data_IF_551921771804
#
_entry.id   IF_551921771804
#
_cell.length_a   1.000
_cell.length_b   1.000
_cell.length_c   1.000
_cell.angle_alpha   90.00
_cell.angle_beta   90.00
_cell.angle_gamma   90.00
#
_symmetry.space_group_name_H-M   'P 1'
#
loop_
_entity.id
_entity.type
_entity.pdbx_description
1 polymer ?
#
# COMPACT_ATOMS: atom_id res chain seq x y z
N UNK A 1 -15.05 -10.20 -36.25
CA UNK A 1 -15.79 -8.87 -35.73
C UNK A 1 -16.36 -8.91 -34.30
N UNK A 2 -17.43 -9.58 -33.69
CA UNK A 2 -17.62 -9.82 -32.05
C UNK A 2 -16.19 -10.37 -31.12
N UNK A 3 -15.82 -11.05 -31.66
CA UNK A 3 -14.62 -11.83 -30.46
C UNK A 3 -13.06 -10.90 -30.59
N UNK A 4 -13.30 -10.12 -31.73
CA UNK A 4 -12.07 -9.08 -31.87
C UNK A 4 -12.15 -7.58 -30.57
N UNK A 5 -13.56 -7.35 -31.16
CA UNK A 5 -14.36 -6.21 -30.16
C UNK A 5 -14.20 -6.86 -29.16
N UNK A 6 -14.40 -8.00 -28.26
CA UNK A 6 -14.79 -8.09 -27.10
C UNK A 6 -12.98 -8.28 -26.52
N UNK A 7 -12.24 -8.76 -27.14
CA UNK A 7 -10.99 -9.17 -26.99
C UNK A 7 -10.04 -7.66 -26.09
N UNK A 8 -10.49 -6.79 -27.60
CA UNK A 8 -10.50 -5.01 -27.39
C UNK A 8 -10.91 -4.60 -26.58
N UNK A 9 -12.04 -4.41 -25.51
CA UNK A 9 -12.73 -3.90 -24.70
C UNK A 9 -11.84 -4.46 -23.24
N UNK A 10 -12.05 -6.32 -23.09
CA UNK A 10 -11.53 -6.50 -22.07
C UNK A 10 -9.98 -6.22 -21.76
N UNK A 11 -8.91 -5.87 -22.77
CA UNK A 11 -7.51 -5.46 -22.65
C UNK A 11 -7.41 -4.15 -22.06
N UNK A 12 -8.61 -2.95 -22.91
CA UNK A 12 -8.89 -2.17 -22.46
C UNK A 12 -8.67 -1.71 -21.25
N UNK A 13 -10.04 -2.39 -20.83
CA UNK A 13 -10.39 -2.34 -19.20
C UNK A 13 -9.43 -2.53 -18.48
N UNK A 14 -8.70 -3.50 -18.41
CA UNK A 14 -6.73 -3.79 -17.73
C UNK A 14 -6.40 -2.49 -17.57
N UNK A 15 -6.15 -2.06 -18.78
CA UNK A 15 -4.95 -1.00 -19.39
C UNK A 15 -6.01 0.25 -19.10
N UNK A 16 -6.87 0.45 -18.46
CA UNK A 16 -7.61 1.27 -17.79
C UNK A 16 -7.46 1.58 -16.29
N UNK A 17 -7.58 0.12 -15.92
CA UNK A 17 -7.59 -0.21 -14.45
C UNK A 17 -6.34 0.25 -13.55
N UNK A 18 -5.25 -0.45 -14.90
CA UNK A 18 -3.41 -0.36 -14.21
C UNK A 18 -3.08 0.80 -14.29
N UNK A 19 -3.73 1.72 -14.87
CA UNK A 19 -3.40 3.18 -15.32
C UNK A 19 -3.90 4.12 -13.95
N UNK A 20 -5.11 3.75 -13.79
CA UNK A 20 -5.79 4.43 -12.85
C UNK A 20 -4.89 3.98 -11.78
N UNK A 21 -4.86 3.10 -10.99
CA UNK A 21 -3.95 2.04 -10.37
C UNK A 21 -2.23 3.10 -10.13
N UNK A 22 -2.26 3.49 -11.03
CA UNK A 22 -0.89 3.95 -10.88
C UNK A 22 -1.05 5.39 -10.12
N UNK A 23 -1.53 6.13 -10.97
CA UNK A 23 -1.94 7.75 -10.69
C UNK A 23 -2.13 7.56 -9.40
N UNK A 24 -3.25 6.31 -8.73
CA UNK A 24 -3.59 6.59 -7.61
C UNK A 24 -2.45 6.75 -6.63
N UNK A 25 -1.43 5.16 -6.39
CA UNK A 25 -0.43 4.95 -5.65
C UNK A 25 0.46 6.17 -5.79
N UNK A 26 0.94 6.47 -7.41
CA UNK A 26 1.79 8.00 -7.19
C UNK A 26 1.05 8.82 -6.44
N UNK A 27 -0.20 9.58 -6.58
CA UNK A 27 -0.74 10.50 -5.21
C UNK A 27 -0.74 10.09 -3.92
N UNK A 28 -1.19 8.84 -3.17
CA UNK A 28 -0.88 8.32 -2.48
C UNK A 28 0.39 8.55 -1.55
N UNK A 29 1.49 8.39 -2.41
CA UNK A 29 2.83 8.09 -2.14
C UNK A 29 3.25 9.81 -1.70
N UNK A 30 3.14 10.23 -2.91
CA UNK A 30 3.42 12.00 -2.69
C UNK A 30 2.79 12.58 -1.49
N UNK A 31 1.43 12.44 -1.20
CA UNK A 31 0.84 12.77 0.20
C UNK A 31 1.16 12.24 1.30
N UNK A 32 2.06 10.97 0.97
CA UNK A 32 2.42 10.69 2.15
C UNK A 32 4.10 11.09 2.47
N UNK A 33 4.73 11.29 1.53
CA UNK A 33 5.79 11.76 1.99
C UNK A 33 6.11 13.36 2.40
N UNK A 34 4.58 14.41 2.09
CA UNK A 34 4.10 15.43 2.63
C UNK A 34 3.80 15.28 3.82
N UNK A 35 3.08 14.69 4.35
CA UNK A 35 2.55 14.13 5.65
C UNK A 35 4.05 14.13 6.75
N UNK A 36 4.52 13.03 6.09
CA UNK A 36 6.43 12.72 6.64
C UNK A 36 6.87 13.84 6.81
N UNK A 37 7.08 14.98 5.82
CA UNK A 37 7.94 16.16 5.86
C UNK A 37 7.24 16.91 7.09
N UNK A 38 6.18 17.22 6.92
CA UNK A 38 5.19 17.75 7.96
C UNK A 38 5.40 16.83 9.32
N UNK A 39 5.54 16.18 9.37
CA UNK A 39 5.79 15.94 10.78
C UNK A 39 7.05 15.87 11.59
N UNK A 40 8.12 15.76 10.30
CA UNK A 40 9.08 15.97 10.70
C UNK A 40 9.45 17.36 10.93
N UNK A 41 8.95 18.54 10.35
CA UNK A 41 8.94 19.75 10.52
C UNK A 41 8.54 20.09 12.11
N UNK A 42 7.22 18.87 12.76
CA UNK A 42 7.08 19.49 13.81
C UNK A 42 7.77 18.95 14.95
N UNK A 43 8.69 17.56 14.56
CA UNK A 43 9.65 17.58 15.88
C UNK A 43 10.19 18.28 16.14
N UNK A 44 11.12 18.88 15.10
CA UNK A 44 12.34 20.24 14.68
C UNK A 44 11.75 20.92 15.57
N UNK A 45 10.49 22.04 15.24
CA UNK A 45 10.02 23.26 16.02
C UNK A 45 10.18 22.71 17.54
N UNK A 46 9.32 21.73 17.81
CA UNK A 46 9.17 20.88 19.20
C UNK A 46 10.68 20.77 20.01
N UNK A 47 11.45 20.89 19.58
CA UNK A 47 12.87 20.51 19.86
C UNK A 47 13.53 22.41 20.00
N UNK A 48 12.97 22.49 18.52
CA UNK A 48 13.93 23.98 18.93
C UNK A 48 12.87 25.11 19.90
N UNK A 49 11.83 24.85 20.20
CA UNK A 49 11.06 25.40 21.21
C UNK A 49 11.61 25.25 22.98
N UNK A 50 12.33 23.82 22.79
CA UNK A 50 12.43 23.14 24.12
C UNK A 50 14.08 23.70 24.38
N UNK A 51 14.41 23.36 23.61
CA UNK A 51 16.42 24.12 23.60
C UNK A 51 15.81 25.44 24.06
N UNK A 52 15.41 26.31 22.86
CA UNK A 52 15.17 27.88 23.62
C UNK A 52 14.70 27.93 25.04
N UNK A 53 13.25 27.38 25.53
CA UNK A 53 12.86 27.47 26.78
C UNK A 53 14.07 26.79 27.59
N UNK A 54 14.86 26.00 27.40
CA UNK A 54 16.02 25.67 28.54
C UNK A 54 17.02 26.38 28.93
N UNK A 55 17.33 26.86 27.51
CA UNK A 55 18.06 28.04 27.63
C UNK A 55 18.12 29.47 28.60
N UNK A 56 16.82 29.86 28.24
CA UNK A 56 16.23 31.25 28.81
C UNK A 56 15.91 30.65 30.31
N UNK A 57 15.78 29.49 30.78
CA UNK A 57 15.11 29.10 31.55
C UNK A 57 17.00 28.99 32.65
N UNK A 58 17.72 28.21 32.29
CA UNK A 58 19.28 28.26 32.79
C UNK A 58 19.74 29.77 33.00
N UNK A 59 19.39 30.75 32.15
CA UNK A 59 19.53 31.70 32.49
C UNK A 59 18.76 32.64 33.77
N UNK A 60 17.69 32.70 33.78
CA UNK A 60 16.73 32.70 35.15
C UNK A 60 17.46 32.19 36.40
N UNK A 61 17.98 31.20 36.36
CA UNK A 61 18.19 30.60 37.10
C UNK A 61 19.57 30.67 37.86
N UNK A 62 20.15 31.40 36.68
CA UNK A 62 21.83 31.80 37.03
C UNK A 62 21.12 33.31 37.43
N UNK A 63 20.47 34.29 36.89
CA UNK A 63 20.18 35.57 37.28
C UNK A 63 19.67 35.63 39.12
N UNK A 64 18.73 34.62 39.08
CA UNK A 64 18.07 34.36 40.47
C UNK A 64 19.21 34.13 41.47
N UNK A 65 20.19 32.96 40.92
CA UNK A 65 21.49 32.88 42.33
C UNK A 65 22.42 33.99 42.26
N UNK A 66 22.26 34.71 41.18
CA UNK A 66 23.44 35.90 41.24
C UNK A 66 23.16 37.02 42.23
N UNK A 67 21.90 37.40 42.03
CA UNK A 67 21.20 38.03 43.14
C UNK A 67 20.83 37.57 44.54
N UNK A 68 20.89 36.34 44.59
CA UNK A 68 20.73 35.45 45.74
C UNK A 68 22.38 35.57 46.63
N UNK A 69 23.37 35.60 45.82
CA UNK A 69 24.65 35.68 46.77
C UNK A 69 25.12 37.21 47.41
N UNK A 70 24.18 38.36 46.67
CA UNK A 70 24.26 39.72 47.23
C UNK A 70 24.28 39.71 48.23
N UNK A 71 24.96 40.15 49.77
CA UNK A 71 24.62 40.19 51.11
C UNK A 71 23.80 41.58 51.62
N UNK A 72 23.51 42.32 51.22
CA UNK A 72 22.64 43.06 51.74
C UNK A 72 21.37 42.36 51.20
N UNK A 73 21.08 41.69 50.35
CA UNK A 73 19.70 41.07 49.89
C UNK A 73 19.66 39.37 51.18
N UNK A 74 21.18 38.53 50.61
CA UNK A 74 20.58 37.95 51.82
C UNK A 74 20.34 38.24 53.68
N UNK A 75 21.05 39.42 54.00
CA UNK A 75 20.77 39.93 55.39
C UNK A 75 19.47 40.60 55.51
N UNK A 76 19.03 41.14 54.48
CA UNK A 76 17.55 41.99 54.64
C UNK A 76 16.58 40.73 54.68
N UNK A 77 16.47 39.88 53.66
CA UNK A 77 15.78 38.29 53.58
C UNK A 77 15.83 37.68 55.10
N UNK A 78 16.99 37.29 55.39
CA UNK A 78 16.90 36.68 56.70
C UNK A 78 16.44 37.45 57.61
N UNK A 79 16.32 39.47 57.76
CA UNK A 79 15.68 39.98 59.00
C UNK A 79 14.19 39.59 58.48
N UNK A 80 13.71 39.75 57.74
CA UNK A 80 12.42 39.64 57.21
C UNK A 80 11.69 38.80 57.53
N UNK A 81 12.46 37.56 57.33
CA UNK A 81 11.81 36.35 57.87
C UNK A 81 11.88 36.17 59.51
N UNK A 82 13.08 36.74 59.84
CA UNK A 82 12.58 36.67 61.38
C UNK A 82 11.48 37.39 62.07
N UNK A 83 11.56 38.16 61.29
CA UNK A 83 10.74 39.39 61.70
C UNK A 83 8.81 38.87 61.59
N UNK A 84 9.04 38.33 60.57
CA UNK A 84 7.40 37.45 60.23
C UNK A 84 7.20 36.49 60.89
N UNK A 85 8.45 35.47 61.63
CA UNK A 85 8.59 34.84 62.54
C UNK A 85 7.94 35.22 63.86
N UNK A 86 8.64 36.19 64.35
CA UNK A 86 8.43 36.87 65.74
C UNK A 86 7.22 37.63 65.94
N UNK A 87 6.35 37.55 64.94
CA UNK A 87 5.07 37.88 64.67
C UNK A 87 3.71 37.45 64.90
N UNK A 88 4.57 35.71 64.79
CA UNK A 88 3.26 35.05 64.82
C UNK A 88 3.03 34.04 63.27
N UNK A 89 3.71 34.22 62.44
CA UNK A 89 3.85 34.12 60.88
C UNK A 89 3.07 34.47 59.60
N UNK A 90 2.11 33.18 59.44
CA UNK A 90 1.60 34.55 58.10
C UNK A 90 2.05 35.39 57.25
N UNK A 91 1.61 37.16 57.01
CA UNK A 91 2.00 37.96 56.31
C UNK A 91 2.66 38.17 56.90
N UNK A 92 3.23 38.27 57.93
CA UNK A 92 4.23 39.63 58.82
C UNK A 92 3.30 40.64 59.46
N UNK A 93 3.29 41.33 60.55
CA UNK A 93 3.54 42.62 60.65
C UNK A 93 3.83 43.68 60.23
N UNK A 94 3.98 44.60 61.46
CA UNK A 94 4.46 46.10 60.90
C UNK A 94 6.53 45.65 61.06
N UNK A 95 6.71 44.72 62.02
CA UNK A 95 8.45 44.90 61.49
C UNK A 95 8.68 43.79 60.10
N UNK A 96 8.00 42.88 60.23
CA UNK A 96 8.16 42.43 58.41
C UNK A 96 7.77 43.89 57.31
N UNK A 97 6.88 44.52 57.19
CA UNK A 97 6.87 45.55 56.79
C UNK A 97 7.92 46.18 56.48
N UNK A 98 8.54 46.79 57.50
CA UNK A 98 9.65 47.89 57.83
C UNK A 98 10.78 47.16 57.21
N UNK A 99 11.02 45.75 57.02
CA UNK A 99 11.81 45.03 56.30
C UNK A 99 12.15 44.66 55.21
N UNK A 100 10.56 44.29 54.66
CA UNK A 100 10.32 44.31 53.39
C UNK A 100 10.52 45.64 52.14
N UNK A 101 9.76 46.86 52.97
CA UNK A 101 10.35 47.96 52.35
C UNK A 101 11.95 48.50 51.71
N UNK A 102 13.06 47.43 53.54
CA UNK A 102 14.42 47.99 52.61
C UNK A 102 14.71 46.94 51.65
N UNK A 103 14.29 45.78 51.91
CA UNK A 103 14.30 45.01 50.99
C UNK A 103 13.86 44.98 49.27
N UNK A 104 12.98 45.74 49.41
CA UNK A 104 12.11 46.01 48.08
C UNK A 104 12.94 47.52 47.81
N UNK A 105 13.55 48.39 48.27
CA UNK A 105 14.05 49.10 47.84
C UNK A 105 15.83 49.22 46.74
N UNK A 106 16.20 47.82 47.63
CA UNK A 106 17.73 46.87 47.27
C UNK A 106 17.24 46.62 46.18
N UNK A 107 16.54 46.12 45.93
CA UNK A 107 15.63 44.62 44.93
C UNK A 107 14.97 45.24 44.05
N UNK A 108 14.63 46.46 44.16
CA UNK A 108 14.49 47.57 42.90
C UNK A 108 14.89 48.28 42.02
N UNK A 109 16.76 48.62 42.55
CA UNK A 109 17.30 49.16 41.74
C UNK A 109 18.27 47.75 41.13
N UNK A 110 18.62 46.50 41.60
CA UNK A 110 18.63 45.01 40.66
C UNK A 110 17.84 44.56 39.79
N UNK A 111 16.68 44.69 39.98
CA UNK A 111 15.47 44.20 39.09
C UNK A 111 15.46 45.24 37.73
N UNK A 112 15.72 46.77 38.38
CA UNK A 112 15.55 47.84 37.18
C UNK A 112 16.74 47.64 36.07
N UNK A 113 17.95 47.27 36.53
CA UNK A 113 19.33 47.34 36.00
C UNK A 113 18.93 45.49 35.06
N UNK A 114 18.32 44.87 35.72
CA UNK A 114 18.13 43.37 35.35
C UNK A 114 16.99 43.67 33.84
N UNK A 115 16.14 44.33 34.35
CA UNK A 115 15.24 44.82 33.20
C UNK A 115 15.34 45.33 32.09
N UNK A 116 16.49 45.87 32.03
CA UNK A 116 16.97 46.11 30.64
C UNK A 116 17.76 45.73 29.80
N UNK A 117 18.40 45.09 30.74
CA UNK A 117 19.64 43.52 29.91
C UNK A 117 18.98 42.08 29.41
N UNK A 118 18.16 41.92 30.18
CA UNK A 118 17.76 40.53 30.09
C UNK A 118 16.28 40.38 30.25
N UNK A 119 15.32 41.69 30.02
CA UNK A 119 14.05 41.41 29.78
C UNK A 119 13.34 40.51 30.81
N UNK A 120 13.44 40.85 32.06
CA UNK A 120 13.10 40.18 33.30
C UNK A 120 11.54 40.97 33.63
N UNK A 121 10.47 39.97 33.74
CA UNK A 121 9.53 40.90 33.98
C UNK A 121 9.14 40.73 35.63
N UNK A 122 9.72 39.59 36.15
CA UNK A 122 9.45 39.64 37.65
C UNK A 122 10.35 38.94 38.48
N UNK A 123 10.17 39.59 39.61
CA UNK A 123 11.36 38.90 40.88
C UNK A 123 10.19 38.93 41.91
N UNK A 124 10.83 37.76 42.91
CA UNK A 124 9.66 37.54 43.82
C UNK A 124 10.33 36.57 44.66
N UNK A 125 10.80 37.10 46.25
CA UNK A 125 10.77 36.20 47.56
C UNK A 125 9.95 35.49 48.14
N UNK A 126 10.26 34.17 48.43
CA UNK A 126 9.37 33.00 48.68
C UNK A 126 9.96 32.69 50.24
N UNK A 127 9.27 33.21 51.35
CA UNK A 127 9.02 31.97 52.53
C UNK A 127 9.25 30.57 52.34
N UNK A 128 9.84 29.81 53.22
CA UNK A 128 9.32 28.20 52.93
C UNK A 128 8.60 28.22 54.47
N UNK A 129 8.13 26.62 53.99
CA UNK A 129 7.05 25.87 54.59
C UNK A 129 6.08 25.68 53.22
N UNK A 130 4.71 26.94 53.50
CA UNK A 130 3.80 26.95 52.09
C UNK A 130 4.27 27.93 50.84
N UNK A 131 5.61 27.67 50.92
CA UNK A 131 5.76 29.06 49.62
C UNK A 131 5.06 30.10 49.87
N UNK A 132 5.35 31.12 50.53
CA UNK A 132 4.32 32.31 50.75
C UNK A 132 5.50 33.40 50.20
N UNK A 133 4.85 34.12 49.43
CA UNK A 133 5.08 35.32 48.79
C UNK A 133 5.73 36.61 50.09
N UNK A 134 6.96 36.71 50.15
CA UNK A 134 7.41 37.81 51.10
C UNK A 134 7.31 38.80 50.58
N UNK A 135 7.47 39.02 48.91
CA UNK A 135 8.02 40.29 48.43
C UNK A 135 7.66 39.93 47.18
N UNK A 136 6.78 40.38 46.49
CA UNK A 136 6.80 41.07 44.57
C UNK A 136 7.50 42.29 44.39
N UNK A 137 8.70 42.04 43.81
CA UNK A 137 9.63 43.19 43.57
C UNK A 137 8.47 44.13 42.22
N UNK A 138 7.89 43.52 41.32
CA UNK A 138 7.03 43.87 40.56
C UNK A 138 5.61 44.36 40.83
N UNK A 139 5.65 44.05 41.98
CA UNK A 139 3.95 44.34 42.53
C UNK A 139 4.02 44.13 44.21
N UNK A 140 4.18 45.72 44.76
CA UNK A 140 5.25 45.14 46.21
C UNK A 140 4.23 45.40 46.58
N UNK A 141 2.59 45.51 46.88
CA UNK A 141 1.38 45.27 47.44
C UNK A 141 0.94 44.08 47.59
N UNK A 142 1.44 43.38 46.94
CA UNK A 142 1.24 41.82 46.86
C UNK A 142 1.73 40.76 47.69
N UNK A 143 1.35 40.62 48.91
CA UNK A 143 2.35 39.56 49.57
C UNK A 143 1.12 38.67 50.89
N UNK A 144 2.14 37.94 51.06
CA UNK A 144 1.79 36.80 52.25
C UNK A 144 0.36 35.70 51.72
N UNK A 145 0.21 35.37 50.53
CA UNK A 145 -0.32 34.80 49.70
C UNK A 145 0.82 33.18 49.60
N UNK A 146 -0.29 32.04 49.51
CA UNK A 146 0.22 30.52 49.89
C UNK A 146 -0.08 30.25 48.46
N UNK A 147 1.78 29.99 48.05
CA UNK A 147 1.97 29.56 46.62
C UNK A 147 1.99 27.92 46.62
N UNK A 148 2.30 26.95 47.40
CA UNK A 148 2.29 25.57 47.23
C UNK A 148 1.13 25.03 46.62
N UNK A 149 -0.23 24.97 46.55
CA UNK A 149 -1.38 24.53 45.95
C UNK A 149 -0.77 24.10 44.40
N UNK A 150 -0.13 25.49 43.74
CA UNK A 150 0.00 25.05 42.13
C UNK A 150 1.22 25.67 41.49
N UNK A 151 2.50 26.02 42.39
CA UNK A 151 3.21 26.21 42.19
C UNK A 151 4.34 25.17 42.87
N UNK A 152 4.21 24.07 42.15
CA UNK A 152 5.37 22.71 42.35
C UNK A 152 6.64 23.37 42.50
N UNK A 153 7.12 23.88 41.56
CA UNK A 153 8.41 24.48 41.29
C UNK A 153 9.36 25.46 43.00
N UNK A 154 8.08 25.86 43.41
CA UNK A 154 8.42 26.40 44.37
C UNK A 154 8.79 25.49 45.30
N UNK A 155 8.30 24.35 45.89
CA UNK A 155 7.87 23.09 46.60
C UNK A 155 9.50 22.23 46.46
N UNK A 156 9.96 22.18 45.41
CA UNK A 156 11.42 21.60 45.21
C UNK A 156 12.10 22.17 45.61
N UNK A 157 12.08 23.81 44.80
CA UNK A 157 13.16 24.46 45.67
C UNK A 157 13.70 24.51 46.94
N UNK A 158 12.47 24.70 47.45
CA UNK A 158 12.66 24.99 48.89
C UNK A 158 12.67 23.20 49.95
N UNK A 159 12.56 22.13 49.57
CA UNK A 159 12.72 20.86 49.32
C UNK A 159 14.19 20.42 49.50
N UNK A 160 14.33 21.07 48.34
CA UNK A 160 15.60 20.24 47.40
C UNK A 160 17.33 21.26 47.64
N UNK A 161 16.42 22.24 47.94
CA UNK A 161 17.44 23.72 48.12
C UNK A 161 18.48 24.04 47.23
N UNK A 162 18.05 23.56 46.14
CA UNK A 162 18.93 23.56 44.78
C UNK A 162 18.39 24.66 43.93
N UNK A 163 19.24 24.94 42.79
CA UNK A 163 18.32 25.51 41.33
C UNK A 163 17.59 24.90 41.24
N UNK A 164 16.15 25.42 40.51
CA UNK A 164 15.05 24.51 39.76
C UNK A 164 14.53 25.59 39.23
N UNK A 165 14.40 25.50 37.74
CA UNK A 165 13.30 26.21 36.38
C UNK A 165 12.61 25.29 35.61
N UNK A 166 11.45 26.28 35.10
CA UNK A 166 10.88 25.29 34.32
C UNK A 166 9.81 26.84 33.68
N UNK A 167 8.99 26.21 33.02
CA UNK A 167 7.88 26.91 32.06
C UNK A 167 6.25 26.38 33.41
N UNK A 168 5.93 27.85 33.96
CA UNK A 168 5.02 27.48 35.18
C UNK A 168 3.97 28.69 35.66
N UNK A 169 2.44 28.30 35.64
CA UNK A 169 2.15 29.77 35.62
C UNK A 169 1.90 30.01 37.15
N UNK A 170 1.88 31.36 37.42
CA UNK A 170 1.58 31.95 38.48
C UNK A 170 0.12 32.91 38.38
N UNK A 171 0.33 33.83 39.56
CA UNK A 171 -0.90 34.71 40.12
C UNK A 171 -1.13 35.43 38.87
N UNK A 172 -0.60 35.84 37.68
CA UNK A 172 -0.31 37.10 36.70
C UNK A 172 -0.46 36.22 35.65
N UNK A 173 0.28 35.44 35.19
CA UNK A 173 0.73 34.78 33.80
C UNK A 173 1.42 33.97 33.64
N UNK A 174 1.61 32.79 32.51
CA UNK A 174 2.32 31.79 32.04
C UNK A 174 3.68 32.71 32.06
N UNK A 175 4.86 32.33 32.52
CA UNK A 175 6.31 32.44 32.32
C UNK A 175 7.24 31.50 32.62
N UNK A 176 8.35 31.97 31.77
CA UNK A 176 9.48 31.14 32.37
C UNK A 176 10.36 31.09 33.45
N UNK A 177 10.71 30.56 34.18
CA UNK A 177 10.87 30.73 35.83
C UNK A 177 12.54 30.38 36.06
N UNK A 178 12.84 31.12 36.71
CA UNK A 178 14.09 30.39 37.71
C UNK A 178 14.27 30.56 39.04
N UNK A 179 14.58 30.02 39.95
CA UNK A 179 14.61 29.82 41.52
C UNK A 179 15.75 29.56 41.82
N UNK A 180 16.03 30.19 42.90
CA UNK A 180 17.49 29.96 43.84
C UNK A 180 16.92 30.05 45.42
N UNK A 181 17.61 29.68 45.98
CA UNK A 181 17.69 29.12 47.45
C UNK A 181 18.54 30.12 47.75
N UNK A 182 18.28 31.11 48.97
CA UNK A 182 18.97 32.03 49.65
C UNK A 182 19.59 31.48 51.07
N UNK A 183 20.46 31.58 51.37
CA UNK A 183 21.43 31.29 52.71
C UNK A 183 21.38 32.42 52.84
N UNK A 184 21.77 32.74 54.21
CA UNK A 184 22.63 33.87 55.00
C UNK A 184 22.84 33.88 56.40
N UNK A 185 23.89 34.32 56.49
CA UNK A 185 24.88 33.67 58.26
C UNK A 185 24.22 34.65 58.81
N UNK A 186 23.89 33.73 59.78
CA UNK A 186 23.60 33.84 61.10
C UNK A 186 24.47 34.23 62.27
N UNK A 187 24.39 35.72 62.80
CA UNK A 187 25.35 35.81 63.82
C UNK A 187 24.94 35.45 64.72
N UNK A 188 23.81 34.79 65.29
CA UNK A 188 23.02 34.20 66.85
C UNK A 188 23.79 32.39 66.24
N UNK A 189 23.61 31.83 65.36
CA UNK A 189 24.12 30.46 65.16
C UNK A 189 25.38 30.08 64.49
N UNK A 190 26.01 31.62 64.66
CA UNK A 190 27.60 31.09 63.53
C UNK A 190 27.24 30.67 62.90
N UNK A 191 26.81 29.97 61.43
CA UNK A 191 26.10 29.92 60.27
C UNK A 191 25.45 30.20 59.44
N UNK A 192 25.61 29.54 58.19
CA UNK A 192 25.02 29.89 57.12
C UNK A 192 23.47 29.00 57.76
N UNK A 193 22.20 29.93 57.23
CA UNK A 193 21.20 29.16 57.64
C UNK A 193 20.39 29.63 56.37
N UNK A 194 19.43 28.64 55.89
CA UNK A 194 18.47 28.64 55.05
C UNK A 194 17.60 29.91 54.69
N UNK A 195 17.28 30.41 54.06
CA UNK A 195 16.07 31.37 54.35
C UNK A 195 14.92 31.50 53.92
N UNK A 196 14.90 31.22 52.42
CA UNK A 196 13.34 31.31 51.65
C UNK A 196 14.20 30.74 50.06
N UNK A 197 13.70 31.17 49.27
CA UNK A 197 13.93 31.24 48.06
C UNK A 197 13.79 32.80 47.21
N UNK A 198 14.77 32.90 46.04
CA UNK A 198 14.53 34.16 44.70
C UNK A 198 14.54 33.60 43.61
N UNK A 199 13.33 34.43 43.19
CA UNK A 199 12.51 33.88 41.59
C UNK A 199 13.08 34.90 41.10
N UNK A 200 13.29 34.61 39.21
CA UNK A 200 13.20 35.73 38.40
C UNK A 200 12.40 34.95 37.23
N UNK A 201 11.53 36.19 36.52
CA UNK A 201 10.58 35.04 35.36
C UNK A 201 10.25 36.45 34.23
N UNK A 202 10.42 35.86 33.41
CA UNK A 202 10.13 36.24 31.94
C UNK A 202 9.20 35.76 30.87
N UNK A 203 8.44 36.38 29.97
CA UNK A 203 7.70 36.37 29.24
C UNK A 203 8.12 35.32 27.97
N UNK A 204 7.02 34.75 27.55
CA UNK A 204 7.30 33.92 26.92
C UNK A 204 7.07 34.34 25.00
N UNK A 205 6.73 35.47 24.77
CA UNK A 205 6.68 36.30 23.63
C UNK A 205 8.06 36.28 22.71
N UNK A 206 9.14 36.83 23.22
CA UNK A 206 10.26 36.54 22.67
C UNK A 206 10.75 35.64 22.10
N UNK A 207 10.30 34.02 22.99
CA UNK A 207 10.49 32.86 22.80
C UNK A 207 10.02 32.50 21.98
N UNK A 208 8.69 32.96 21.76
CA UNK A 208 7.40 32.23 20.24
C UNK A 208 8.07 33.00 19.76
N UNK A 209 8.42 34.46 19.25
CA UNK A 209 8.70 35.09 18.14
C UNK A 209 9.89 34.16 17.46
N UNK A 210 11.31 34.59 18.59
CA UNK A 210 12.21 33.99 18.34
C UNK A 210 12.08 32.55 17.01
N UNK A 211 11.52 31.72 17.49
CA UNK A 211 10.97 29.98 17.33
C UNK A 211 10.39 30.03 16.23
N UNK A 212 9.89 30.95 15.77
CA UNK A 212 8.61 31.10 14.87
C UNK A 212 9.43 31.95 13.77
N UNK A 213 10.61 32.71 13.85
CA UNK A 213 11.00 33.31 12.79
C UNK A 213 12.38 32.27 12.37
N UNK A 214 12.82 31.69 13.21
CA UNK A 214 13.69 30.54 12.89
C UNK A 214 13.71 29.63 12.83
N UNK A 215 12.36 28.62 12.43
CA UNK A 215 11.74 27.87 11.85
C UNK A 215 10.92 28.23 10.70
N UNK A 216 10.49 29.69 10.37
CA UNK A 216 9.46 29.70 9.46
C UNK A 216 8.26 29.26 9.56
N UNK A 217 7.57 29.37 10.89
CA UNK A 217 6.28 28.70 10.76
C UNK A 217 5.91 30.11 11.86
N UNK A 218 4.00 29.98 11.94
CA UNK A 218 3.45 30.17 12.67
C UNK A 218 3.61 29.34 14.20
N UNK A 219 3.70 29.93 15.18
CA UNK A 219 3.17 29.54 16.27
C UNK A 219 2.54 30.31 17.57
N UNK A 220 1.81 29.48 18.16
CA UNK A 220 0.42 30.19 19.22
C UNK A 220 0.61 29.12 20.60
N UNK A 221 0.94 29.97 21.56
CA UNK A 221 0.41 29.16 22.78
C UNK A 221 -0.86 29.50 23.39
N UNK A 222 -1.33 27.94 23.58
CA UNK A 222 -3.29 28.50 24.08
C UNK A 222 -3.50 27.92 25.31
N UNK A 223 -3.79 28.29 26.30
CA UNK A 223 -3.67 27.96 27.45
C UNK A 223 -4.92 27.75 28.70
N UNK A 224 -5.17 26.69 28.74
CA UNK A 224 -6.79 25.74 29.52
C UNK A 224 -7.54 26.93 30.25
N UNK A 225 -8.26 27.12 29.95
CA UNK A 225 -9.23 28.18 30.56
C UNK A 225 -9.64 27.45 32.15
N UNK A 226 -9.89 26.49 32.66
CA UNK A 226 -10.08 25.62 33.63
C UNK A 226 -8.52 25.95 34.86
N UNK A 227 -7.57 25.78 34.02
CA UNK A 227 -6.28 25.77 34.86
C UNK A 227 -6.30 27.01 35.19
N UNK A 228 -6.20 28.44 34.18
CA UNK A 228 -5.93 29.81 34.60
C UNK A 228 -6.63 29.81 35.44
N UNK A 229 -8.42 29.85 35.51
CA UNK A 229 -8.81 29.94 36.73
C UNK A 229 -8.73 29.42 37.93
N UNK A 230 -7.98 28.83 38.11
CA UNK A 230 -7.51 27.57 39.46
C UNK A 230 -6.41 28.74 39.74
N UNK A 231 -5.46 29.52 39.11
CA UNK A 231 -4.01 29.15 39.47
C UNK A 231 -3.86 31.39 39.14
N UNK A 232 -5.05 32.00 38.16
CA UNK A 232 -5.11 33.01 38.14
C UNK A 232 -5.36 34.03 38.95
N UNK A 233 -5.07 35.49 39.12
CA UNK A 233 -6.31 36.08 39.65
C UNK A 233 -7.22 36.77 39.34
N UNK A 234 -8.72 36.22 39.87
CA UNK A 234 -10.01 37.03 39.22
C UNK A 234 -9.48 38.53 38.34
N UNK A 235 -9.32 39.46 39.01
CA UNK A 235 -8.79 40.60 38.30
C UNK A 235 -8.03 40.47 37.13
N UNK A 236 -6.56 39.79 37.42
CA UNK A 236 -5.88 39.08 35.96
C UNK A 236 -6.15 38.53 34.78
N UNK A 237 -6.92 37.75 35.37
CA UNK A 237 -8.11 36.83 34.18
C UNK A 237 -8.40 37.71 33.28
N UNK A 238 -10.05 38.37 34.32
CA UNK A 238 -11.03 39.15 33.75
C UNK A 238 -9.99 40.13 32.73
N UNK A 239 -8.98 40.78 33.21
CA UNK A 239 -8.52 41.65 32.08
C UNK A 239 -7.78 41.10 30.44
N UNK A 240 -6.68 39.86 30.92
CA UNK A 240 -6.65 38.80 29.75
C UNK A 240 -8.06 38.53 28.85
N UNK A 241 -8.71 37.90 29.62
CA UNK A 241 -10.19 37.49 28.96
C UNK A 241 -10.68 38.82 28.19
N UNK A 242 -10.33 40.34 28.04
CA UNK A 242 -10.46 41.48 27.62
C UNK A 242 -9.60 41.97 26.23
N UNK A 243 -8.50 41.63 26.18
CA UNK A 243 -7.13 41.42 25.22
C UNK A 243 -6.63 40.56 24.87
N UNK A 244 -6.96 39.45 25.04
CA UNK A 244 -6.67 38.40 24.52
C UNK A 244 -7.51 37.63 23.67
N UNK A 245 -6.92 37.30 22.52
CA UNK A 245 -8.00 36.20 22.13
C UNK A 245 -8.61 34.72 23.21
N UNK A 246 -10.31 34.41 22.52
CA UNK A 246 -10.38 33.37 23.79
C UNK A 246 -10.98 32.50 22.05
N UNK A 247 -10.81 30.74 22.61
CA UNK A 247 -11.13 30.43 21.77
C UNK A 247 -11.93 28.87 22.09
N UNK A 248 -12.92 28.77 21.93
CA UNK A 248 -13.60 27.83 22.93
C UNK A 248 -12.81 27.61 24.21
N UNK A 249 -12.82 26.61 25.16
CA UNK A 249 -11.96 26.45 26.42
C UNK A 249 -10.54 27.19 26.53
N UNK A 250 -10.17 27.29 25.26
CA UNK A 250 -8.28 28.44 25.45
C UNK A 250 -8.28 29.55 25.21
N UNK A 251 -7.37 29.98 25.96
CA UNK A 251 -7.16 31.66 25.73
C UNK A 251 -5.41 31.43 25.13
N UNK A 252 -5.38 32.26 24.02
CA UNK A 252 -4.19 32.48 23.36
C UNK A 252 -3.36 33.42 23.99
N UNK A 253 -2.38 33.15 25.18
CA UNK A 253 -1.59 33.59 25.88
C UNK A 253 -0.33 34.16 24.96
N UNK A 254 0.14 33.91 24.04
CA UNK A 254 1.34 34.37 23.03
C UNK A 254 1.03 33.35 21.24
N UNK A 255 1.14 34.42 20.44
CA UNK A 255 1.35 33.86 18.99
C UNK A 255 2.21 35.31 18.12
N UNK A 256 2.44 34.46 17.18
CA UNK A 256 3.56 35.40 16.10
C UNK A 256 3.11 35.74 15.02
N UNK A 257 1.93 34.97 15.02
CA UNK A 257 1.49 35.41 13.66
C UNK A 257 0.29 36.60 13.80
N UNK A 258 0.17 37.76 12.89
CA UNK A 258 -1.03 38.59 12.89
C UNK A 258 -2.57 38.15 12.64
N UNK A 259 -3.60 38.83 13.09
CA UNK A 259 -4.83 38.37 13.04
C UNK A 259 -5.32 36.83 13.47
N UNK A 260 -4.90 36.55 14.75
CA UNK A 260 -5.26 35.45 15.60
C UNK A 260 -6.89 35.02 15.81
N UNK A 261 -7.41 36.04 15.76
CA UNK A 261 -8.80 35.48 15.88
C UNK A 261 -9.70 35.02 14.86
N UNK A 262 -9.19 35.64 13.64
CA UNK A 262 -9.79 35.07 12.38
C UNK A 262 -9.51 34.16 11.78
N UNK A 263 -7.83 33.50 11.97
CA UNK A 263 -7.13 32.02 12.07
C UNK A 263 -8.22 31.06 12.51
N UNK A 264 -8.32 31.53 14.13
CA UNK A 264 -8.88 30.69 14.74
C UNK A 264 -10.47 30.37 14.40
N UNK A 265 -11.03 31.24 14.13
CA UNK A 265 -12.54 31.34 13.50
C UNK A 265 -12.67 30.41 12.63
N UNK A 266 -12.14 29.87 11.95
CA UNK A 266 -12.10 29.03 10.58
C UNK A 266 -11.79 27.60 10.95
N UNK A 267 -10.93 26.85 12.08
CA UNK A 267 -10.04 26.05 12.32
C UNK A 267 -11.55 25.17 13.15
N UNK A 268 -11.43 24.13 13.06
CA UNK A 268 -12.15 22.87 13.67
C UNK A 268 -11.30 22.63 15.07
N UNK A 269 -10.95 23.45 16.45
CA UNK A 269 -10.24 23.16 17.29
C UNK A 269 -10.13 22.25 18.30
N UNK A 270 -11.34 21.99 18.14
CA UNK A 270 -11.76 20.14 19.32
C UNK A 270 -11.25 19.15 18.54
N UNK A 271 -11.32 19.53 16.81
CA UNK A 271 -10.75 18.34 16.25
C UNK A 271 -9.18 18.62 16.68
N UNK A 272 -8.48 19.70 15.90
CA UNK A 272 -7.02 20.11 16.45
C UNK A 272 -6.42 19.57 17.45
N UNK A 273 -6.99 20.49 18.37
CA UNK A 273 -6.69 19.91 20.24
C UNK A 273 -7.01 18.75 20.67
N UNK A 274 -7.45 17.59 20.12
CA UNK A 274 -7.74 16.10 20.69
C UNK A 274 -6.84 15.13 20.80
N UNK A 275 -5.84 15.27 19.50
CA UNK A 275 -4.88 14.53 19.45
C UNK A 275 -3.92 15.27 18.20
N UNK A 276 -2.49 14.80 18.71
CA UNK A 276 -1.53 15.38 18.10
C UNK A 276 -1.53 15.47 16.03
N UNK A 277 -2.46 16.00 16.10
CA UNK A 277 -3.09 15.85 14.52
C UNK A 277 -2.58 16.83 13.83
N UNK A 278 -2.43 16.84 12.28
CA UNK A 278 -2.21 17.29 10.94
C UNK A 278 -2.90 17.64 10.25
N UNK A 279 -3.53 19.52 10.16
CA UNK A 279 -4.65 19.06 9.01
C UNK A 279 -3.55 20.36 7.76
N UNK A 280 -4.05 20.01 6.34
CA UNK A 280 -3.97 21.30 5.75
C UNK A 280 -5.33 21.82 5.59
N UNK A 281 -5.42 23.05 6.44
CA UNK A 281 -6.85 24.10 6.16
C UNK A 281 -6.71 25.10 4.84
N UNK A 282 -7.61 25.35 4.09
CA UNK A 282 -7.44 26.72 3.05
C UNK A 282 -7.80 27.73 3.99
N UNK A 283 -6.64 28.83 4.21
CA UNK A 283 -7.13 30.07 5.11
C UNK A 283 -8.04 30.75 4.34
N UNK A 284 -8.47 32.39 4.97
CA UNK A 284 -9.15 33.58 4.75
C UNK A 284 -8.63 33.80 2.99
N UNK A 285 -7.56 34.23 3.08
CA UNK A 285 -6.45 34.62 1.66
C UNK A 285 -6.43 33.77 0.58
N UNK A 286 -7.15 32.59 0.81
CA UNK A 286 -6.78 31.39 -0.19
C UNK A 286 -5.68 30.77 -0.31
N UNK A 287 -4.10 31.11 0.59
CA UNK A 287 -3.47 30.00 1.11
C UNK A 287 -3.70 28.92 2.12
N UNK A 288 -2.87 27.70 1.76
CA UNK A 288 -3.21 26.67 2.40
C UNK A 288 -1.78 26.41 3.72
N UNK A 289 -2.77 26.58 4.58
CA UNK A 289 -1.98 26.78 5.76
C UNK A 289 -1.70 24.73 6.33
N UNK A 290 -0.82 24.58 6.94
CA UNK A 290 -0.85 23.21 7.50
C UNK A 290 -0.74 23.61 8.79
N UNK A 291 -1.56 22.68 9.63
CA UNK A 291 -1.75 23.10 11.55
C UNK A 291 -1.14 21.70 11.68
N UNK A 292 -0.99 21.85 13.18
CA UNK A 292 -0.20 21.02 13.70
C UNK A 292 -0.45 21.73 15.32
N UNK A 293 -0.94 20.61 16.15
CA UNK A 293 -0.76 21.00 17.52
C UNK A 293 -0.12 19.75 18.26
N UNK A 294 0.49 20.15 19.67
CA UNK A 294 1.34 19.63 20.70
C UNK A 294 0.87 19.81 22.09
N UNK A 295 0.69 19.09 23.02
CA UNK A 295 0.26 19.44 24.68
C UNK A 295 1.28 20.23 25.38
N UNK A 296 0.84 21.69 25.75
CA UNK A 296 2.02 22.42 26.61
C UNK A 296 2.06 21.94 28.36
N UNK A 297 3.08 20.91 28.49
CA UNK A 297 3.26 20.78 30.01
C UNK A 297 4.21 22.03 30.40
N UNK A 298 3.83 22.60 31.68
CA UNK A 298 4.66 22.91 33.37
C UNK A 298 5.54 22.18 33.37
N UNK A 299 6.14 22.87 34.27
CA UNK A 299 7.36 21.99 34.98
C UNK A 299 6.31 20.84 36.08
N UNK A 300 5.69 21.24 36.32
CA UNK A 300 4.96 19.96 37.29
C UNK A 300 4.24 19.02 36.37
N UNK A 301 3.57 19.41 35.45
CA UNK A 301 3.33 18.32 34.32
C UNK A 301 4.57 17.37 33.28
N UNK A 302 5.89 18.17 33.22
CA UNK A 302 7.01 17.55 32.95
C UNK A 302 7.59 16.15 33.95
N UNK A 303 6.96 16.52 35.23
CA UNK A 303 7.67 15.16 36.17
C UNK A 303 6.32 14.50 36.53
N UNK A 304 5.46 14.75 36.09
CA UNK A 304 3.66 13.83 35.92
C UNK A 304 3.12 13.87 35.05
N UNK A 305 3.76 13.18 34.19
CA UNK A 305 2.45 12.95 32.71
C UNK A 305 1.57 12.53 32.91
N UNK A 306 0.63 12.49 34.33
CA UNK A 306 -0.33 11.51 34.42
C UNK A 306 -1.31 12.92 34.53
N UNK A 307 -0.73 14.33 34.95
CA UNK A 307 -1.47 15.45 34.88
C UNK A 307 -1.84 16.35 33.68
N UNK A 308 -2.81 16.04 33.55
CA UNK A 308 -2.91 17.06 32.27
C UNK A 308 -2.52 18.34 31.74
N UNK A 309 -1.93 18.57 30.82
CA UNK A 309 -1.47 19.63 29.96
C UNK A 309 -2.10 20.82 30.36
N UNK A 310 -1.37 22.21 30.78
CA UNK A 310 -1.68 23.00 31.19
C UNK A 310 -2.46 23.96 29.75
N UNK A 311 -2.04 23.38 28.72
CA UNK A 311 -1.97 23.94 27.23
C UNK A 311 -1.86 23.40 26.32
N UNK A 312 -2.00 24.37 24.68
CA UNK A 312 -1.62 23.37 23.81
C UNK A 312 -0.68 24.46 22.86
N UNK A 313 0.16 24.08 21.99
CA UNK A 313 1.02 24.72 21.39
C UNK A 313 0.74 24.31 19.84
N UNK A 314 -0.05 25.01 18.88
CA UNK A 314 -0.06 25.63 17.57
C UNK A 314 0.87 25.75 16.65
N UNK A 315 1.25 25.60 15.62
CA UNK A 315 1.97 25.31 14.40
C UNK A 315 1.08 25.89 13.48
N UNK A 316 1.16 26.52 12.65
CA UNK A 316 0.91 27.16 11.09
C UNK A 316 1.72 27.15 10.71
N UNK A 317 2.01 26.42 9.45
CA UNK A 317 2.78 27.16 7.97
C UNK A 317 2.20 27.13 6.73
N UNK A 318 2.82 28.49 5.91
CA UNK A 318 2.13 28.09 4.52
C UNK A 318 2.39 27.39 3.55
N UNK A 319 1.82 26.15 3.28
CA UNK A 319 2.42 24.95 2.47
C UNK A 319 1.55 25.16 1.26
N UNK A 320 1.02 26.68 0.76
CA UNK A 320 0.78 26.92 -0.58
C UNK A 320 1.14 26.42 -2.09
N UNK A 321 2.59 26.88 -1.83
CA UNK A 321 3.22 26.21 -3.13
C UNK A 321 3.67 24.43 -2.85
N UNK A 322 3.41 23.84 -1.87
CA UNK A 322 3.69 22.36 -1.91
C UNK A 322 2.47 21.85 -2.05
N UNK A 323 1.52 22.32 -1.78
CA UNK A 323 -0.21 21.61 -2.02
C UNK A 323 -0.36 22.00 -3.39
N UNK A 324 -0.02 23.33 -3.81
CA UNK A 324 -0.45 23.67 -5.31
C UNK A 324 0.12 22.61 -6.21
N UNK A 325 1.49 22.32 -6.10
CA UNK A 325 2.35 21.67 -6.96
C UNK A 325 2.04 20.01 -6.82
N UNK A 326 1.23 19.52 -5.40
CA UNK A 326 0.80 18.42 -5.35
C UNK A 326 -0.17 17.93 -6.33
N UNK A 327 -0.98 19.11 -6.06
CA UNK A 327 -2.59 19.25 -7.27
C UNK A 327 -1.85 18.98 -8.84
N UNK A 328 -1.24 19.91 -8.73
CA UNK A 328 -0.80 20.45 -10.28
C UNK A 328 0.14 18.87 -10.61
N UNK A 329 0.59 17.77 -10.22
CA UNK A 329 1.00 16.85 -10.30
C UNK A 329 0.17 15.91 -10.34
N UNK A 330 -0.80 15.61 -9.57
CA UNK A 330 -1.85 15.11 -9.80
C UNK A 330 -3.10 15.13 -11.05
N UNK A 331 -3.17 16.47 -11.47
CA UNK A 331 -3.65 16.71 -12.62
C UNK A 331 -2.36 16.02 -14.26
N UNK A 332 -1.20 16.57 -13.97
CA UNK A 332 -0.34 16.33 -14.90
C UNK A 332 0.05 14.93 -15.56
N UNK A 333 0.02 14.58 -14.12
CA UNK A 333 0.13 12.59 -14.11
C UNK A 333 -1.19 12.11 -14.69
N UNK A 334 -2.37 12.75 -14.45
CA UNK A 334 -4.26 11.96 -15.01
C UNK A 334 -3.72 12.47 -16.30
N UNK A 335 -3.38 13.38 -17.04
CA UNK A 335 -3.43 13.89 -18.18
C UNK A 335 -2.47 12.91 -18.85
N UNK A 336 -1.10 12.48 -18.36
CA UNK A 336 -0.02 12.07 -19.32
C UNK A 336 -0.94 10.13 -19.22
N UNK A 337 -1.41 9.60 -18.45
CA UNK A 337 -1.96 8.77 -17.93
C UNK A 337 -3.25 8.70 -19.11
N UNK A 338 -3.93 9.48 -19.18
CA UNK A 338 -5.06 9.83 -20.37
C UNK A 338 -4.30 9.64 -21.85
N UNK A 339 -3.39 10.53 -22.16
CA UNK A 339 -3.01 10.69 -23.38
C UNK A 339 -2.32 9.25 -23.37
N UNK A 340 -1.67 8.70 -22.80
CA UNK A 340 -0.92 7.06 -22.76
C UNK A 340 -2.03 6.31 -23.16
N UNK A 341 -3.16 6.53 -22.34
CA UNK A 341 -3.85 5.45 -22.47
C UNK A 341 -4.86 5.93 -24.21
N UNK A 342 -5.10 6.97 -24.85
CA UNK A 342 -5.48 6.98 -25.86
C UNK A 342 -4.42 6.26 -26.76
N UNK A 343 -3.12 6.89 -26.95
CA UNK A 343 -2.43 6.15 -27.72
C UNK A 343 -2.06 4.42 -27.91
N UNK A 344 -2.16 4.00 -25.99
CA UNK A 344 -2.42 2.33 -26.83
C UNK A 344 -3.17 1.96 -27.31
N UNK A 345 -4.65 2.76 -26.67
CA UNK A 345 -5.80 1.69 -27.50
C UNK A 345 -5.62 1.83 -28.60
N UNK A 346 -5.66 3.17 -29.52
CA UNK A 346 -4.82 3.52 -31.16
C UNK A 346 -3.55 2.13 -31.56
N UNK A 347 -3.08 2.25 -30.87
CA UNK A 347 -2.05 0.41 -31.10
C UNK A 347 -3.08 -0.42 -31.14
N UNK A 348 -3.72 -0.71 -30.21
CA UNK A 348 -4.28 -2.00 -29.82
C UNK A 348 -5.28 -2.20 -31.22
N UNK A 349 -5.98 -1.20 -30.90
CA UNK A 349 -7.38 -1.14 -32.08
C UNK A 349 -6.21 -1.56 -33.46
N UNK A 350 -5.39 -1.19 -34.34
CA UNK A 350 -5.01 -1.39 -35.09
C UNK A 350 -3.88 -2.55 -35.22
N UNK A 351 -3.34 -2.75 -34.10
CA UNK A 351 -2.53 -4.12 -34.38
C UNK A 351 -3.64 -5.67 -34.18
N UNK A 352 -4.57 -5.27 -33.19
CA UNK A 352 -5.89 -6.20 -33.72
C UNK A 352 -6.75 -6.87 -34.57
N UNK A 353 -6.72 -5.59 -35.30
CA UNK A 353 -7.38 -5.45 -36.72
C UNK A 353 -6.65 -5.85 -37.86
N UNK A 354 -5.39 -5.86 -37.62
CA UNK A 354 -4.22 -5.89 -38.35
C UNK A 354 -3.90 -7.85 -38.51
N UNK A 355 -3.77 -8.41 -37.31
CA UNK A 355 -3.72 -9.69 -36.82
C UNK A 355 -5.17 -10.30 -37.25
N UNK A 356 -6.30 -10.27 -36.45
CA UNK A 356 -7.53 -10.31 -37.23
C UNK A 356 -7.82 -10.70 -38.44
N UNK A 357 -7.20 -9.58 -39.09
CA UNK A 357 -6.93 -9.51 -41.10
C UNK A 357 -6.08 -10.83 -41.68
N UNK A 358 -5.20 -10.17 -41.10
CA UNK A 358 -3.92 -11.51 -41.52
C UNK A 358 -4.66 -13.00 -41.44
N UNK A 359 -5.52 -13.39 -40.13
CA UNK A 359 -5.49 -14.34 -39.28
C UNK A 359 -6.77 -14.94 -40.77
N UNK A 360 -7.99 -13.71 -40.65
CA UNK A 360 -8.68 -13.95 -41.72
C UNK A 360 -8.15 -14.63 -43.13
N UNK A 361 -7.37 -14.13 -43.92
CA UNK A 361 -6.79 -14.37 -45.25
C UNK A 361 -6.41 -15.64 -44.86
N UNK A 362 -5.47 -16.13 -44.11
CA UNK A 362 -4.42 -17.28 -43.84
C UNK A 362 -5.98 -18.50 -43.86
N UNK A 363 -6.97 -17.92 -43.14
CA UNK A 363 -7.52 -19.26 -42.78
C UNK A 363 -8.63 -19.42 -44.02
N UNK A 364 -8.88 -18.64 -44.90
CA UNK A 364 -9.58 -18.81 -46.43
C UNK A 364 -8.44 -19.51 -46.94
N UNK A 365 -7.11 -18.62 -47.49
CA UNK A 365 -6.02 -19.38 -48.00
C UNK A 365 -6.21 -20.94 -47.80
N UNK A 366 -5.93 -21.37 -46.86
CA UNK A 366 -5.82 -22.90 -45.82
C UNK A 366 -7.14 -23.53 -46.35
N UNK A 367 -8.30 -22.74 -46.20
CA UNK A 367 -9.87 -23.54 -46.62
C UNK A 367 -9.90 -23.73 -47.94
N UNK A 368 -9.38 -22.90 -48.79
CA UNK A 368 -9.04 -23.32 -50.57
C UNK A 368 -8.15 -24.39 -50.87
N UNK A 369 -7.48 -24.80 -49.99
CA UNK A 369 -6.35 -25.33 -50.30
C UNK A 369 -6.84 -26.47 -50.26
N UNK A 370 -7.65 -26.57 -48.84
CA UNK A 370 -8.28 -27.78 -48.36
C UNK A 370 -9.69 -28.44 -49.60
N UNK A 371 -10.12 -27.59 -49.54
CA UNK A 371 -11.01 -27.57 -50.88
C UNK A 371 -10.65 -28.52 -51.82
N UNK A 372 -9.80 -27.79 -52.67
CA UNK A 372 -8.84 -28.16 -53.52
C UNK A 372 -8.58 -29.67 -53.41
N UNK A 373 -7.78 -29.83 -52.47
CA UNK A 373 -7.21 -31.05 -52.31
C UNK A 373 -8.52 -32.67 -51.75
N UNK A 374 -9.23 -32.00 -51.33
CA UNK A 374 -10.33 -32.75 -51.21
C UNK A 374 -11.16 -33.29 -52.36
N UNK A 375 -11.67 -32.35 -53.18
CA UNK A 375 -11.80 -32.51 -54.62
C UNK A 375 -10.78 -33.25 -55.42
N UNK A 376 -9.18 -33.08 -55.50
CA UNK A 376 -8.70 -34.37 -56.00
C UNK A 376 -8.43 -35.09 -55.54
N UNK A 377 -8.71 -35.45 -54.23
CA UNK A 377 -8.90 -36.65 -53.56
C UNK A 377 -10.29 -37.51 -53.98
N UNK A 378 -11.33 -37.03 -54.15
CA UNK A 378 -12.46 -37.35 -54.91
C UNK A 378 -12.16 -37.62 -56.25
N UNK A 379 -11.49 -37.10 -56.89
CA UNK A 379 -11.11 -37.43 -58.69
C UNK A 379 -10.23 -38.48 -58.62
N UNK A 380 -9.40 -38.74 -57.61
CA UNK A 380 -8.60 -40.07 -57.57
C UNK A 380 -9.19 -41.29 -56.87
N UNK A 381 -9.87 -41.18 -56.14
CA UNK A 381 -11.13 -42.14 -55.95
C UNK A 381 -11.78 -42.30 -56.97
N UNK A 382 -12.53 -41.73 -57.87
CA UNK A 382 -13.63 -42.04 -58.71
C UNK A 382 -12.73 -42.96 -59.77
N UNK A 383 -11.64 -42.16 -60.22
CA UNK A 383 -10.69 -42.41 -61.47
C UNK A 383 -9.90 -44.47 -60.76
N UNK A 384 -9.86 -44.38 -59.34
CA UNK A 384 -9.41 -45.51 -59.01
C UNK A 384 -10.37 -46.26 -58.85
N UNK A 385 -11.62 -46.01 -58.91
CA UNK A 385 -12.95 -47.01 -58.90
C UNK A 385 -12.99 -47.51 -60.15
N UNK A 386 -13.01 -46.59 -61.51
CA UNK A 386 -13.32 -47.04 -62.65
C UNK A 386 -12.06 -47.93 -63.07
N UNK A 387 -10.87 -47.93 -62.44
CA UNK A 387 -10.07 -48.79 -63.01
C UNK A 387 -10.17 -50.02 -62.52
N UNK A 388 -10.33 -50.19 -61.07
CA UNK A 388 -10.97 -51.25 -60.31
C UNK A 388 -11.72 -52.30 -61.10
N UNK A 389 -13.18 -51.50 -61.70
CA UNK A 389 -14.00 -51.70 -62.32
C UNK A 389 -13.65 -51.93 -64.23
N UNK A 390 -12.64 -51.30 -65.05
CA UNK A 390 -11.86 -52.49 -65.82
C UNK A 390 -11.35 -53.10 -65.46
N UNK A 391 -10.62 -53.71 -64.39
CA UNK A 391 -10.19 -54.83 -63.86
C UNK A 391 -10.41 -55.67 -63.89
N UNK A 392 -11.62 -55.76 -63.11
CA UNK A 392 -12.57 -56.54 -62.90
C UNK A 392 -13.60 -57.32 -64.55
N UNK A 393 -13.58 -56.04 -65.33
CA UNK A 393 -13.90 -56.74 -66.99
C UNK A 393 -13.15 -57.79 -67.21
N UNK A 394 -11.42 -56.54 -67.14
CA UNK A 394 -10.55 -57.67 -67.57
C UNK A 394 -10.20 -59.15 -67.30
N UNK A 395 -10.19 -59.44 -66.06
CA UNK A 395 -10.28 -60.58 -65.23
C UNK A 395 -11.24 -61.43 -66.02
N UNK A 396 -12.66 -61.34 -66.24
CA UNK A 396 -13.92 -62.23 -67.10
C UNK A 396 -13.38 -61.88 -68.16
N UNK A 397 -13.07 -61.19 -69.23
CA UNK A 397 -12.78 -61.26 -70.25
C UNK A 397 -11.88 -61.87 -70.63
N UNK A 398 -10.40 -62.14 -69.76
CA UNK A 398 -9.35 -63.44 -70.03
C UNK A 398 -10.12 -64.77 -69.08
N UNK A 399 -11.04 -64.53 -68.58
CA UNK A 399 -11.70 -66.03 -68.02
C UNK A 399 -12.82 -66.07 -69.26
N UNK A 400 -12.91 -65.66 -69.96
CA UNK A 400 -13.98 -66.37 -71.12
C UNK A 400 -13.15 -66.76 -72.19
N UNK A 401 -11.81 -66.31 -72.83
CA UNK A 401 -10.74 -66.89 -73.64
C UNK A 401 -10.32 -67.42 -72.98
N UNK A 402 -9.91 -68.16 -72.25
CA UNK A 402 -9.49 -69.41 -71.25
C UNK A 402 -9.90 -70.49 -72.09
N UNK A 403 -11.70 -70.29 -71.63
CA UNK A 403 -12.72 -71.35 -72.14
C UNK A 403 -12.69 -71.42 -73.50
N UNK A 404 -12.78 -70.84 -74.43
CA UNK A 404 -12.79 -71.10 -75.92
C UNK A 404 -11.53 -71.66 -76.29
N UNK A 405 -10.20 -71.31 -75.72
CA UNK A 405 -8.97 -71.88 -76.23
C UNK A 405 -8.94 -73.45 -75.55
N UNK A 406 -9.73 -73.95 -74.61
CA UNK A 406 -9.82 -75.22 -74.37
C UNK A 406 -10.91 -76.39 -75.33
N UNK A 407 -11.46 -75.27 -76.26
CA UNK A 407 -12.81 -75.65 -77.13
C UNK A 407 -12.10 -76.33 -78.15
N UNK A 408 -10.81 -75.93 -78.93
CA UNK A 408 -10.30 -75.48 -79.99
C UNK A 408 -9.15 -76.73 -80.36
N UNK A 409 -8.52 -77.50 -78.93
CA UNK A 409 -7.52 -78.22 -78.90
C UNK A 409 -7.51 -79.69 -79.21
N UNK A 410 -8.99 -79.89 -79.66
CA UNK A 410 -9.50 -81.48 -79.61
C UNK A 410 -9.96 -82.33 -80.95
N UNK A 411 -9.31 -81.43 -82.06
CA UNK A 411 -9.55 -82.54 -83.36
C UNK A 411 -8.56 -83.35 -84.16
N UNK A 412 -8.76 -84.61 -83.61
CA UNK A 412 -8.06 -85.36 -84.04
C UNK A 412 -8.15 -85.92 -85.65
N UNK A 413 -6.86 -85.87 -86.68
CA UNK A 413 -7.16 -86.24 -88.10
C UNK A 413 -6.85 -87.42 -87.91
N UNK A 414 -8.53 -88.15 -88.52
CA UNK A 414 -8.37 -89.69 -88.82
C UNK A 414 -8.46 -90.05 -90.04
N UNK A 415 -7.92 -90.96 -90.52
CA UNK A 415 -8.17 -91.67 -92.29
C UNK A 415 -9.03 -92.17 -92.54
N UNK A 416 -9.77 -91.46 -93.89
CA UNK A 416 -11.13 -91.48 -93.95
C UNK A 416 -11.38 -93.44 -93.87
N UNK A 417 -10.19 -94.10 -94.80
CA UNK A 417 -10.21 -94.96 -95.35
C UNK A 417 -9.74 -96.20 -94.53
N UNK A 418 -8.86 -96.52 -93.91
CA UNK A 418 -7.83 -97.27 -92.83
C UNK A 418 -8.63 -96.74 -91.22
N UNK A 419 -8.52 -95.71 -90.71
CA UNK A 419 -9.17 -95.23 -89.72
C UNK A 419 -8.07 -95.45 -88.86
N UNK A 420 -6.34 -95.26 -89.38
CA UNK A 420 -5.60 -94.68 -88.45
C UNK A 420 -5.75 -93.60 -88.31
N UNK A 421 -4.87 -92.87 -87.07
CA UNK A 421 -4.50 -91.44 -86.17
C UNK A 421 -3.35 -91.09 -87.04
N UNK A 422 -3.21 -89.66 -87.57
CA UNK A 422 -2.29 -89.12 -87.36
C UNK A 422 -1.75 -88.20 -86.72
N UNK A 423 -0.35 -88.35 -86.14
CA UNK A 423 0.14 -87.84 -85.16
C UNK A 423 0.31 -86.71 -85.30
N UNK A 424 1.32 -85.60 -84.73
CA UNK A 424 2.04 -84.79 -84.72
C UNK A 424 2.95 -84.18 -85.44
N UNK A 425 4.03 -85.55 -85.56
CA UNK A 425 4.97 -85.76 -86.47
C UNK A 425 4.35 -86.01 -87.90
N UNK A 426 3.40 -86.10 -88.13
CA UNK A 426 2.71 -87.37 -89.62
C UNK A 426 2.53 -87.86 -89.95
N UNK A 427 2.75 -89.26 -88.80
CA UNK A 427 2.88 -90.55 -89.06
C UNK A 427 1.50 -91.47 -88.25
N UNK A 428 1.22 -91.92 -89.53
CA UNK A 428 -0.20 -92.93 -89.57
C UNK A 428 0.11 -94.12 -88.69
N UNK A 429 -0.78 -94.33 -87.72
CA UNK A 429 -0.75 -95.24 -86.44
C UNK A 429 -2.17 -95.67 -86.24
N UNK A 430 -2.15 -96.91 -85.86
CA UNK A 430 -3.62 -97.12 -85.56
C UNK A 430 -4.24 -96.63 -84.06
N UNK A 431 -5.17 -96.50 -84.17
CA UNK A 431 -5.82 -95.68 -83.00
C UNK A 431 -5.59 -96.01 -81.77
N UNK A 432 -5.52 -97.77 -81.36
CA UNK A 432 -4.90 -98.15 -80.56
C UNK A 432 -3.58 -97.65 -79.76
N UNK A 433 -2.93 -97.49 -80.97
CA UNK A 433 -1.38 -97.27 -80.40
C UNK A 433 -1.02 -95.96 -80.43
N UNK A 434 -2.40 -94.81 -80.74
CA UNK A 434 -2.13 -93.07 -80.55
C UNK A 434 -2.38 -93.30 -79.14
N UNK A 435 -3.62 -93.55 -78.91
CA UNK A 435 -4.55 -93.35 -77.40
C UNK A 435 -3.44 -94.14 -76.39
N UNK A 436 -2.55 -94.87 -76.76
CA UNK A 436 -1.96 -95.84 -75.76
C UNK A 436 -0.63 -94.23 -75.37
N UNK A 437 -0.66 -93.93 -76.65
CA UNK A 437 0.77 -93.14 -76.29
C UNK A 437 0.20 -91.68 -75.91
N UNK A 438 -0.82 -91.12 -75.67
CA UNK A 438 -1.25 -90.11 -75.90
C UNK A 438 -2.00 -90.08 -74.32
N UNK A 439 -2.38 -90.94 -73.72
CA UNK A 439 -3.63 -90.97 -72.84
C UNK A 439 -2.93 -92.23 -71.65
N UNK A 440 -3.61 -92.02 -70.52
CA UNK A 440 -3.11 -93.57 -69.75
C UNK A 440 -4.44 -94.73 -69.98
N UNK A 441 -4.84 -94.77 -71.35
CA UNK A 441 -5.73 -95.71 -71.31
C UNK A 441 -4.76 -96.83 -71.74
N UNK A 442 -5.12 -97.83 -71.49
CA UNK A 442 -4.68 -99.24 -71.55
C UNK A 442 -6.07 -100.84 -72.73
N UNK A 443 -5.34 -101.08 -73.36
CA UNK A 443 -6.43 -101.58 -74.24
C UNK A 443 -6.49 -103.80 -74.33
N UNK A 444 -7.36 -104.10 -73.58
CA UNK A 444 -7.56 -105.85 -73.64
C UNK A 444 -8.52 -106.47 -74.67
N UNK A 445 -8.45 -107.71 -75.26
CA UNK A 445 -9.10 -108.12 -76.09
C UNK A 445 -10.24 -108.78 -75.58
N UNK A 446 -11.36 -108.47 -76.26
CA UNK A 446 -12.38 -109.01 -75.65
C UNK A 446 -13.43 -109.40 -77.13
N UNK A 447 -14.01 -109.89 -77.10
CA UNK A 447 -14.79 -110.12 -78.59
C UNK A 447 -16.51 -109.98 -78.27
N UNK A 448 -17.55 -109.05 -78.63
CA UNK A 448 -18.37 -108.75 -78.46
C UNK A 448 -19.57 -109.34 -78.95
N UNK A 449 -20.66 -109.41 -78.19
CA UNK A 449 -21.68 -110.61 -78.63
C UNK A 449 -22.21 -110.83 -80.31
N UNK A 450 -22.79 -109.89 -80.77
CA UNK A 450 -22.75 -109.99 -82.28
C UNK A 450 -21.74 -110.25 -82.93
N UNK A 451 -20.04 -110.20 -82.68
CA UNK A 451 -19.13 -111.06 -83.25
C UNK A 451 -19.18 -112.36 -82.87
N UNK A 452 -19.38 -112.96 -81.62
CA UNK A 452 -19.25 -113.74 -81.20
C UNK A 452 -20.55 -114.47 -81.70
N UNK A 453 -21.80 -114.25 -82.33
CA UNK A 453 -22.43 -114.87 -83.00
C UNK A 453 -22.60 -114.96 -84.20
N UNK A 454 -21.60 -114.05 -84.61
CA UNK A 454 -21.46 -114.60 -86.06
C UNK A 454 -20.39 -115.68 -86.41
N UNK A 455 -19.56 -115.53 -85.85
CA UNK A 455 -18.05 -116.39 -86.14
C UNK A 455 -17.99 -117.29 -84.91
N UNK A 456 -19.03 -117.62 -83.88
CA UNK A 456 -18.65 -119.00 -83.12
C UNK A 456 -20.27 -118.74 -82.78
N UNK A 457 -21.36 -119.34 -83.58
CA UNK A 457 -22.34 -119.34 -83.26
C UNK A 457 -23.11 -120.88 -82.58
N UNK A 458 -22.47 -121.83 -82.62
CA UNK A 458 -22.41 -122.70 -81.75
C UNK A 458 -22.01 -122.70 -79.93
N UNK A 459 -21.41 -121.40 -79.98
CA UNK A 459 -21.43 -120.92 -78.43
C UNK A 459 -22.09 -119.88 -78.13
N UNK A 460 -22.73 -118.90 -79.06
CA UNK A 460 -23.91 -118.47 -78.71
C UNK A 460 -25.27 -119.33 -78.34
N UNK A 461 -25.11 -120.36 -78.51
CA UNK A 461 -26.60 -121.06 -78.58
C UNK A 461 -26.79 -121.77 -77.02
N UNK A 462 -25.47 -122.14 -76.56
CA UNK A 462 -25.24 -122.74 -75.24
C UNK A 462 -25.24 -121.35 -74.25
N UNK A 463 -25.17 -119.86 -74.45
CA UNK A 463 -25.02 -119.07 -73.60
C UNK A 463 -26.75 -118.82 -73.48
N UNK A 464 -27.37 -118.59 -74.86
CA UNK A 464 -28.98 -118.47 -74.45
C UNK A 464 -29.60 -119.12 -73.32
N UNK A 465 -29.20 -120.08 -73.32
CA UNK A 465 -29.85 -121.53 -72.30
C UNK A 465 -29.91 -121.33 -70.88
N UNK A 466 -29.01 -120.31 -70.88
CA UNK A 466 -28.57 -120.16 -69.21
C UNK A 466 -28.98 -118.64 -68.48
N UNK A 467 -29.64 -117.67 -69.49
CA UNK A 467 -30.17 -116.49 -69.27
C UNK A 467 -31.69 -116.09 -68.52
N UNK A 468 -32.23 -117.67 -68.63
CA UNK A 468 -33.69 -117.58 -68.19
C UNK A 468 -33.82 -117.43 -66.91
N UNK A 469 -32.42 -117.59 -66.44
CA UNK A 469 -33.02 -117.65 -64.21
C UNK A 469 -32.21 -115.98 -64.15
N UNK A 470 -32.94 -114.99 -63.15
CA UNK A 470 -32.81 -114.33 -62.40
C UNK A 470 -32.19 -112.86 -63.14
N UNK A 471 -32.77 -111.68 -63.58
CA UNK A 471 -33.48 -111.32 -62.58
C UNK A 471 -33.17 -110.13 -61.57
N UNK A 472 -33.84 -108.77 -61.68
CA UNK A 472 -33.78 -107.75 -60.67
C UNK A 472 -32.66 -107.63 -60.22
N UNK A 473 -32.35 -105.95 -60.00
CA UNK A 473 -32.89 -104.91 -59.43
C UNK A 473 -31.69 -104.06 -58.62
N UNK A 474 -32.12 -102.80 -58.31
CA UNK A 474 -30.77 -101.83 -58.30
C UNK A 474 -31.02 -101.61 -56.62
N UNK A 475 -29.50 -100.37 -56.92
CA UNK A 475 -29.85 -98.95 -56.42
C UNK A 475 -28.59 -98.36 -56.34
N UNK A 476 -29.12 -96.99 -56.67
CA UNK A 476 -28.63 -95.78 -55.57
C UNK A 476 -26.77 -95.82 -55.18
N UNK A 477 -26.34 -94.77 -55.34
CA UNK A 477 -27.25 -92.90 -55.69
C UNK A 477 -26.17 -92.23 -56.34
#
# INVERSE_FOLDING_TARGET
MKKTLQTFVVLSLIIAAALTFFVVVTHQQQKAALDESLREKIKQVRSSLSLELSSKQHKMEELASYVASFPAVRQLFLAGRRAVENEGGGVGGEDAAKVRDKLLTVSQDIWFLLGQGFDVLQMHYHLPGKATSFLRVHKPDAYGDQLSPFRQMLIDAHESESLVGGLEVGRINLSLRGVAPVYAYDAELGRDVYVGTLEFAKLLERVVNDVAANQNVGLAILLDMEQLEQMVWPEQLGKKLREKVVVENYVVEEASFPHVDSFFRKVDIDFLLSVERTEVHRCTDGAYHWLASFPLRDYWGEKDPARTAIGQVVLSNDVTETYLALQHNLYSNSAYALLGFVFIEILLWFGLRYTSRKLELMVEVGRRQLADKNLQLQDELNAKEKLQQQREELIDELMTAMEDVKALSGLLPICSYCKKIRDDEGYWQRLEGYIETHSEAQFSHGICNDCLGEHFPDVKKEIRLSHLKEGSLPKKE
#
